data_IF_483140643897
#
_entry.id   IF_483140643897
#
_cell.length_a   1.000
_cell.length_b   1.000
_cell.length_c   1.000
_cell.angle_alpha   90.00
_cell.angle_beta   90.00
_cell.angle_gamma   90.00
#
_symmetry.space_group_name_H-M   'P 1'
#
loop_
_entity.id
_entity.type
_entity.pdbx_description
1 polymer ?
#
# COMPACT_ATOMS: atom_id res chain seq x y z
N UNK A 1 10.19 -5.92 39.74
CA UNK A 1 9.72 -4.89 38.79
C UNK A 1 10.41 -5.71 37.65
N UNK A 2 9.47 -6.71 36.36
CA UNK A 2 10.41 -7.30 35.51
C UNK A 2 9.40 -6.48 34.54
N UNK A 3 10.35 -5.73 33.74
CA UNK A 3 9.71 -5.10 32.37
C UNK A 3 9.37 -6.78 31.51
N UNK A 4 8.03 -6.94 31.21
CA UNK A 4 7.65 -7.42 29.99
C UNK A 4 7.99 -6.95 28.56
N UNK A 5 9.15 -7.69 28.03
CA UNK A 5 9.82 -7.39 26.94
C UNK A 5 8.35 -8.00 26.28
N UNK A 6 8.19 -6.80 25.08
CA UNK A 6 6.84 -7.24 24.54
C UNK A 6 8.07 -8.02 23.26
N UNK A 7 7.10 -9.71 23.49
CA UNK A 7 7.60 -10.64 22.08
C UNK A 7 7.29 -10.11 20.63
N UNK A 8 8.45 -9.74 20.14
CA UNK A 8 8.23 -9.65 19.22
C UNK A 8 7.38 -10.78 18.06
N UNK A 9 6.53 -10.10 17.01
CA UNK A 9 5.90 -11.38 16.09
C UNK A 9 6.40 -12.64 15.90
N UNK A 10 5.85 -13.39 15.67
CA UNK A 10 6.06 -14.94 15.70
C UNK A 10 6.36 -15.34 14.04
N UNK A 11 7.67 -15.98 13.73
CA UNK A 11 7.81 -15.82 12.24
C UNK A 11 6.73 -16.61 11.65
N UNK A 12 6.04 -15.85 10.30
CA UNK A 12 4.62 -16.64 9.37
C UNK A 12 3.73 -15.47 10.07
N UNK A 13 3.59 -14.58 11.12
CA UNK A 13 2.59 -13.65 11.24
C UNK A 13 2.26 -12.73 10.19
N UNK A 14 0.36 -13.27 9.93
CA UNK A 14 0.08 -12.19 8.69
C UNK A 14 -0.43 -11.01 9.05
N UNK A 15 -0.43 -9.81 9.08
CA UNK A 15 -1.04 -9.06 8.68
C UNK A 15 -1.79 -8.11 8.02
N UNK A 16 -3.14 -8.21 7.55
CA UNK A 16 -4.37 -8.05 6.79
C UNK A 16 -4.13 -6.55 6.61
N UNK A 17 -3.51 -5.40 5.55
CA UNK A 17 -3.71 -4.09 5.42
C UNK A 17 -4.37 -3.67 4.37
N UNK A 18 -5.12 -2.77 4.68
CA UNK A 18 -5.72 -1.80 3.82
C UNK A 18 -4.22 -0.52 3.68
N UNK A 19 -4.12 0.07 2.47
CA UNK A 19 -3.36 1.49 2.52
C UNK A 19 -4.19 2.39 1.38
N UNK A 20 -3.52 3.79 2.16
CA UNK A 20 -4.01 4.98 1.24
C UNK A 20 -2.58 5.41 0.79
N UNK A 21 -2.79 6.24 -0.04
CA UNK A 21 -1.50 6.79 -1.00
C UNK A 21 -2.07 8.00 -1.81
N UNK A 22 -1.18 9.24 -1.74
CA UNK A 22 -1.72 9.79 -2.69
C UNK A 22 0.02 10.97 -2.45
N UNK A 23 0.33 10.79 -4.04
CA UNK A 23 1.34 11.89 -4.37
C UNK A 23 1.17 12.60 -5.71
N UNK A 24 2.34 13.50 -6.20
CA UNK A 24 2.19 14.43 -7.21
C UNK A 24 3.34 13.85 -7.92
N UNK A 25 3.15 13.29 -9.41
CA UNK A 25 4.30 12.92 -10.45
C UNK A 25 3.71 13.51 -11.71
N UNK A 26 5.15 13.77 -12.32
CA UNK A 26 5.22 13.79 -13.88
C UNK A 26 4.88 12.90 -14.74
N UNK A 27 4.19 13.51 -15.89
CA UNK A 27 4.22 12.77 -17.39
C UNK A 27 4.78 12.75 -18.06
N UNK A 28 4.57 12.51 -19.50
CA UNK A 28 4.84 12.97 -20.89
C UNK A 28 3.75 14.25 -20.65
N UNK A 29 4.12 15.52 -20.72
CA UNK A 29 3.58 16.73 -21.22
C UNK A 29 2.28 17.00 -19.83
N UNK A 30 2.13 16.16 -18.68
CA UNK A 30 1.46 16.34 -17.66
C UNK A 30 1.51 16.14 -16.56
N UNK A 31 1.02 16.52 -15.46
CA UNK A 31 1.43 17.00 -13.99
C UNK A 31 0.31 15.68 -13.53
N UNK A 32 0.47 15.02 -12.60
CA UNK A 32 -0.82 14.58 -12.18
C UNK A 32 -1.17 14.34 -10.38
N UNK A 33 -2.13 14.17 -10.05
CA UNK A 33 -2.33 13.74 -8.08
C UNK A 33 -2.70 11.99 -8.95
N UNK A 34 -2.24 11.12 -8.02
CA UNK A 34 -2.56 9.86 -8.11
C UNK A 34 -3.03 9.71 -6.56
N UNK A 35 -4.20 9.60 -6.20
CA UNK A 35 -4.76 9.25 -4.94
C UNK A 35 -5.51 7.58 -4.67
N UNK A 36 -5.02 6.78 -4.21
CA UNK A 36 -5.19 5.21 -3.93
C UNK A 36 -5.65 5.04 -2.41
N UNK A 37 -7.16 4.64 -2.22
CA UNK A 37 -8.08 4.75 -1.00
C UNK A 37 -8.04 3.08 -0.72
N UNK A 38 -8.01 2.54 0.81
CA UNK A 38 -7.87 1.20 0.74
C UNK A 38 -7.52 0.42 -0.06
N UNK A 39 -6.28 0.53 -0.91
CA UNK A 39 -5.91 -0.51 -1.83
C UNK A 39 -5.45 -1.78 -0.53
N UNK A 40 -5.48 -2.70 -1.08
CA UNK A 40 -4.93 -3.89 -0.39
C UNK A 40 -3.67 -4.61 -0.26
N UNK A 41 -3.32 -5.24 0.97
CA UNK A 41 -1.92 -5.33 0.90
C UNK A 41 -1.74 -6.73 2.12
N UNK A 42 -0.96 -7.24 2.34
CA UNK A 42 -0.76 -8.36 3.12
C UNK A 42 0.89 -8.06 3.94
N UNK A 43 1.12 -7.82 5.26
CA UNK A 43 2.50 -7.94 5.60
C UNK A 43 2.65 -9.08 6.18
N UNK A 44 4.00 -9.47 5.93
CA UNK A 44 4.05 -10.70 6.69
C UNK A 44 5.57 -11.20 7.13
N UNK A 45 5.48 -11.41 8.96
CA UNK A 45 6.88 -11.30 9.79
C UNK A 45 7.26 -12.52 9.33
N UNK A 46 8.90 -12.36 8.07
CA UNK A 46 9.80 -13.59 7.40
C UNK A 46 10.94 -13.74 8.85
N UNK A 47 11.43 -14.33 8.54
CA UNK A 47 12.51 -14.87 9.46
C UNK A 47 13.44 -13.14 10.36
N UNK A 48 13.83 -12.76 9.45
CA UNK A 48 15.03 -11.56 9.36
C UNK A 48 13.84 -9.82 8.75
N UNK A 49 13.02 -10.33 8.12
CA UNK A 49 12.56 -9.08 7.49
C UNK A 49 11.04 -8.88 7.82
N UNK A 50 10.27 -8.25 7.28
CA UNK A 50 8.83 -7.67 6.94
C UNK A 50 8.79 -7.74 5.31
N UNK A 51 7.84 -8.57 4.64
CA UNK A 51 7.59 -8.34 3.55
C UNK A 51 6.00 -7.53 3.57
N UNK A 52 6.08 -7.05 2.64
CA UNK A 52 4.70 -6.49 2.15
C UNK A 52 4.06 -7.27 0.78
N UNK A 53 3.10 -7.73 0.61
CA UNK A 53 2.83 -8.14 -0.77
C UNK A 53 1.54 -7.56 -1.04
N UNK A 54 1.28 -6.84 -2.15
CA UNK A 54 0.11 -5.95 -2.73
C UNK A 54 -0.75 -7.60 -3.29
N UNK A 55 -1.88 -7.10 -2.48
CA UNK A 55 -3.29 -7.66 -3.02
C UNK A 55 -4.10 -7.12 -4.49
N UNK A 56 -4.08 -6.15 -3.70
CA UNK A 56 -4.59 -5.12 -5.04
C UNK A 56 -4.29 -3.60 -4.76
N UNK A 57 -3.24 -3.10 -5.56
CA UNK A 57 -2.69 -4.01 -6.97
C UNK A 57 -1.55 -5.45 -6.50
N UNK A 58 -1.75 -6.11 -7.14
CA UNK A 58 -1.36 -7.44 -6.89
C UNK A 58 0.34 -7.63 -7.40
N UNK A 59 0.79 -6.57 -8.54
CA UNK A 59 2.24 -6.46 -8.95
C UNK A 59 3.39 -5.73 -7.57
N UNK A 60 2.92 -6.03 -6.92
CA UNK A 60 3.86 -5.41 -6.09
C UNK A 60 4.56 -6.18 -4.87
N UNK A 61 5.16 -5.96 -4.67
CA UNK A 61 6.49 -6.66 -3.22
C UNK A 61 7.19 -5.87 -3.12
N UNK A 62 7.71 -5.39 -1.53
CA UNK A 62 8.75 -4.83 -0.54
C UNK A 62 8.73 -5.54 0.66
N UNK A 63 10.13 -5.38 1.13
CA UNK A 63 10.52 -5.79 2.24
C UNK A 63 11.89 -4.70 3.14
N UNK A 64 11.74 -5.22 4.22
CA UNK A 64 12.42 -4.27 5.12
C UNK A 64 12.73 -4.98 6.82
N UNK A 65 13.48 -4.42 7.35
CA UNK A 65 14.45 -5.27 8.26
C UNK A 65 13.55 -5.23 9.63
N UNK A 66 12.47 -4.54 9.66
CA UNK A 66 11.29 -3.52 10.55
C UNK A 66 10.06 -3.45 9.52
N UNK A 67 9.09 -3.02 10.36
CA UNK A 67 7.21 -2.80 9.93
C UNK A 67 7.65 -1.44 8.95
N UNK A 68 7.97 -0.71 9.72
CA UNK A 68 8.99 1.01 8.92
C UNK A 68 9.38 1.11 7.95
N UNK A 69 10.51 -0.04 8.00
CA UNK A 69 11.30 -0.09 6.69
C UNK A 69 10.61 -0.52 5.22
N UNK A 70 9.62 -1.46 5.62
CA UNK A 70 9.17 -2.32 4.67
C UNK A 70 7.44 -1.29 4.03
N UNK A 71 7.15 -0.76 4.92
CA UNK A 71 6.10 0.13 4.56
C UNK A 71 6.53 1.62 3.79
N UNK A 72 7.73 1.74 4.05
CA UNK A 72 8.56 2.80 3.60
C UNK A 72 9.20 2.26 1.95
N UNK A 73 9.37 0.87 1.63
CA UNK A 73 10.38 0.07 0.91
C UNK A 73 8.73 -0.10 -0.31
N UNK A 74 7.40 -0.42 0.18
CA UNK A 74 6.24 -0.63 -0.34
C UNK A 74 5.98 0.76 -1.32
N UNK A 75 6.36 1.89 -0.34
CA UNK A 75 5.58 3.19 -1.05
C UNK A 75 6.60 3.46 -2.39
N UNK A 76 7.82 3.55 -1.92
CA UNK A 76 8.69 3.98 -2.86
C UNK A 76 8.73 2.65 -4.25
N UNK A 77 8.11 1.51 -4.17
CA UNK A 77 7.78 0.60 -5.21
C UNK A 77 6.57 0.84 -5.62
N UNK A 78 5.50 1.38 -4.89
CA UNK A 78 4.45 1.82 -5.46
C UNK A 78 4.87 3.44 -6.71
N UNK A 79 5.59 4.48 -6.30
CA UNK A 79 5.80 5.59 -6.71
C UNK A 79 6.38 5.47 -8.27
N UNK A 80 7.32 4.34 -7.99
CA UNK A 80 8.26 3.29 -9.19
C UNK A 80 7.48 3.09 -10.36
N UNK A 81 6.58 2.14 -9.74
CA UNK A 81 5.81 2.06 -10.87
C UNK A 81 4.78 2.84 -11.45
N UNK A 82 4.12 3.84 -11.42
CA UNK A 82 3.24 4.83 -10.95
C UNK A 82 4.76 6.22 -12.10
N UNK A 83 5.50 5.86 -11.86
CA UNK A 83 6.99 6.61 -12.75
C UNK A 83 6.94 5.68 -14.36
N UNK A 84 7.14 4.16 -14.22
CA UNK A 84 7.35 3.78 -15.11
C UNK A 84 6.01 3.47 -15.92
N UNK A 85 5.08 3.75 -15.74
CA UNK A 85 4.15 3.63 -16.29
C UNK A 85 3.62 4.89 -16.63
N UNK A 86 3.94 5.93 -16.54
CA UNK A 86 3.65 7.31 -17.10
C UNK A 86 5.00 7.79 -18.09
N UNK A 87 6.15 6.98 -18.10
CA UNK A 87 6.86 6.97 -19.14
C UNK A 87 6.75 6.14 -20.18
N UNK A 88 5.80 5.16 -19.73
CA UNK A 88 5.02 3.88 -21.33
C UNK A 88 3.77 4.91 -21.82
N UNK A 89 3.31 5.76 -20.92
CA UNK A 89 1.98 6.36 -21.43
C UNK A 89 2.29 7.83 -22.51
N UNK A 90 1.75 7.98 -23.37
CA UNK A 90 1.35 9.01 -24.37
C UNK A 90 1.11 10.18 -24.01
N UNK A 91 -0.23 10.15 -23.55
CA UNK A 91 -0.86 11.15 -22.87
C UNK A 91 -1.64 10.90 -21.43
N UNK A 92 -2.15 11.80 -20.95
CA UNK A 92 -2.94 11.73 -19.24
C UNK A 92 -3.98 10.66 -19.70
N UNK A 93 -4.80 10.01 -20.70
CA UNK A 93 -5.90 9.33 -20.92
C UNK A 93 -5.23 7.89 -20.52
N UNK A 94 -4.35 7.47 -21.30
CA UNK A 94 -3.35 6.69 -21.42
C UNK A 94 -2.93 5.92 -20.14
N UNK A 95 -2.43 7.21 -19.43
CA UNK A 95 -1.64 6.92 -17.85
C UNK A 95 -2.70 6.52 -17.02
N UNK A 96 -3.99 7.70 -16.82
CA UNK A 96 -5.02 7.00 -15.69
C UNK A 96 -5.63 5.86 -16.57
N UNK A 97 -5.90 5.09 -17.25
CA UNK A 97 -6.08 4.23 -17.75
C UNK A 97 -5.59 2.44 -17.28
N UNK A 98 -4.58 2.93 -17.17
CA UNK A 98 -2.99 1.76 -17.30
C UNK A 98 -2.78 1.92 -15.29
N UNK A 99 -2.91 3.25 -14.86
CA UNK A 99 -3.50 3.25 -13.46
C UNK A 99 -4.34 2.70 -12.58
N UNK A 100 -5.83 2.74 -13.53
CA UNK A 100 -6.55 2.41 -13.23
C UNK A 100 -6.36 0.52 -12.91
N UNK A 101 -6.12 -0.37 -14.43
CA UNK A 101 -5.63 -1.18 -14.59
C UNK A 101 -4.68 -1.75 -13.66
N UNK A 102 -3.54 -1.26 -13.52
CA UNK A 102 -2.77 -1.55 -12.43
C UNK A 102 -3.58 -2.00 -10.90
N UNK A 103 -3.91 -0.48 -10.44
CA UNK A 103 -4.87 -0.64 -9.33
C UNK A 103 -6.08 -2.46 -9.31
N UNK A 104 -6.61 -2.64 -10.23
CA UNK A 104 -7.40 -3.25 -9.91
C UNK A 104 -6.71 -5.28 -10.34
N UNK A 105 -5.37 -5.30 -10.51
CA UNK A 105 -4.83 -6.34 -10.59
C UNK A 105 -5.10 -6.80 -9.15
N UNK A 106 -4.99 -8.34 -8.89
CA UNK A 106 -5.55 -9.04 -7.82
C UNK A 106 -4.31 -10.09 -8.06
N UNK A 107 -3.34 -10.10 -6.67
CA UNK A 107 -2.72 -11.48 -6.45
C UNK A 107 -3.25 -12.73 -5.54
N UNK A 108 -3.76 -13.37 -6.89
CA UNK A 108 -4.66 -14.36 -6.93
C UNK A 108 -3.88 -15.73 -5.66
N UNK A 109 -2.30 -15.50 -5.80
CA UNK A 109 -1.67 -15.91 -4.78
C UNK A 109 -1.54 -16.25 -3.21
N UNK A 110 -2.11 -14.49 -3.02
CA UNK A 110 -1.74 -13.95 -1.56
C UNK A 110 -3.20 -13.93 -1.03
N UNK A 111 -4.32 -13.72 -2.06
CA UNK A 111 -6.08 -13.45 -1.66
C UNK A 111 -6.51 -14.39 -0.83
N UNK A 112 -6.26 -15.18 -0.84
CA UNK A 112 -6.44 -16.46 0.24
C UNK A 112 -6.20 -16.08 1.40
N UNK A 113 -4.91 -16.05 1.53
CA UNK A 113 -3.80 -15.54 3.11
C UNK A 113 -4.38 -14.79 3.46
N UNK A 114 -4.56 -13.34 2.73
CA UNK A 114 -4.85 -12.15 3.06
C UNK A 114 -6.24 -11.88 4.04
N UNK A 115 -7.41 -13.38 3.37
CA UNK A 115 -8.41 -13.57 3.74
C UNK A 115 -8.72 -14.08 5.16
N UNK A 116 -7.43 -15.25 5.09
CA UNK A 116 -7.35 -15.62 7.10
C UNK A 116 -6.72 -14.97 7.44
N UNK A 117 -6.18 -14.06 7.12
CA UNK A 117 -5.48 -13.47 8.03
C UNK A 117 -6.58 -12.36 8.71
N UNK A 118 -6.98 -12.15 7.92
CA UNK A 118 -8.71 -10.99 8.38
C UNK A 118 -9.49 -11.60 9.38
N UNK A 119 -9.46 -13.02 9.33
CA UNK A 119 -10.30 -13.96 10.26
C UNK A 119 -9.57 -14.03 11.41
N UNK A 120 -8.13 -13.92 11.24
CA UNK A 120 -7.14 -13.97 12.32
C UNK A 120 -7.50 -12.47 13.22
N UNK A 121 -7.33 -11.46 12.90
CA UNK A 121 -7.79 -10.17 13.52
C UNK A 121 -8.99 -10.31 14.06
N UNK A 122 -9.95 -10.58 13.35
CA UNK A 122 -11.30 -10.68 14.04
C UNK A 122 -11.26 -11.37 15.27
N UNK A 123 -10.88 -12.55 15.40
CA UNK A 123 -10.54 -13.38 16.23
C UNK A 123 -9.96 -13.08 17.57
N UNK A 124 -8.94 -11.90 17.21
CA UNK A 124 -8.30 -10.87 18.32
C UNK A 124 -6.90 -12.20 18.52
N UNK A 125 -6.34 -12.85 17.57
CA UNK A 125 -5.40 -13.64 16.88
C UNK A 125 -4.34 -12.58 17.02
N UNK A 126 -4.02 -11.80 15.90
CA UNK A 126 -3.57 -10.65 14.96
C UNK A 126 -3.82 -9.73 15.65
N UNK A 127 -2.60 -8.79 15.73
CA UNK A 127 -2.78 -7.20 16.48
C UNK A 127 -1.87 -6.32 16.33
N UNK A 128 -1.65 -5.35 15.53
CA UNK A 128 -0.50 -4.39 14.81
C UNK A 128 -0.50 -3.33 15.99
N UNK A 129 0.32 -2.56 16.69
CA UNK A 129 0.19 -1.43 17.35
C UNK A 129 -0.14 -0.32 17.45
N UNK A 130 -0.09 0.64 17.59
CA UNK A 130 -0.23 2.20 17.00
C UNK A 130 -1.18 2.32 14.94
N UNK A 131 -1.76 0.61 15.06
CA UNK A 131 -2.35 0.91 13.85
C UNK A 131 -3.98 0.87 13.80
N UNK A 132 -4.77 1.68 13.82
CA UNK A 132 -6.07 1.45 13.76
C UNK A 132 -6.66 0.37 12.76
N UNK A 133 -8.08 -0.40 13.18
CA UNK A 133 -8.88 -1.71 12.64
C UNK A 133 -9.61 -0.83 11.99
N UNK A 134 -10.09 -1.15 10.74
CA UNK A 134 -11.63 -0.65 9.89
C UNK A 134 -11.93 -2.15 8.68
N UNK A 135 -13.38 -2.12 8.82
CA UNK A 135 -13.82 -2.64 8.09
C UNK A 135 -13.05 -3.21 6.65
N UNK A 136 -12.53 -4.68 6.33
CA UNK A 136 -12.11 -5.09 5.55
C UNK A 136 -12.82 -5.18 4.15
N UNK A 137 -13.82 -4.42 3.87
CA UNK A 137 -14.78 -4.47 2.48
C UNK A 137 -14.99 -2.81 2.45
N UNK A 138 -14.01 -1.77 3.19
CA UNK A 138 -14.09 -0.66 3.30
C UNK A 138 -13.61 0.06 1.82
N UNK A 139 -14.91 0.60 1.09
CA UNK A 139 -14.63 0.67 -0.20
C UNK A 139 -13.19 1.73 -1.08
N UNK A 140 -12.84 0.44 -1.95
CA UNK A 140 -11.43 0.69 -2.64
C UNK A 140 -11.73 1.40 -3.80
N UNK A 141 -10.44 2.37 -4.17
CA UNK A 141 -10.92 3.40 -5.32
C UNK A 141 -9.30 4.03 -5.54
N UNK A 142 -9.48 4.00 -7.37
CA UNK A 142 -8.33 5.35 -7.13
C UNK A 142 -8.35 6.14 -8.12
N UNK A 143 -8.34 7.30 -7.96
CA UNK A 143 -8.17 8.68 -8.74
C UNK A 143 -6.75 8.94 -9.72
N UNK A 144 -7.32 9.69 -10.61
CA UNK A 144 -5.69 10.42 -11.00
C UNK A 144 -6.83 11.71 -11.63
N UNK A 145 -6.28 12.77 -11.24
CA UNK A 145 -6.10 13.83 -11.94
C UNK A 145 -5.10 14.71 -12.49
N UNK A 146 -5.39 15.86 -13.49
CA UNK A 146 -4.44 17.25 -13.28
C UNK A 146 -4.47 18.28 -12.66
N UNK A 147 -2.98 18.21 -12.57
CA UNK A 147 -2.48 19.64 -11.55
C UNK A 147 -1.91 20.56 -12.48
N UNK A 148 -2.36 21.61 -12.09
CA UNK A 148 -1.89 22.65 -12.54
C UNK A 148 -0.33 23.26 -12.07
N UNK A 149 0.34 23.97 -12.72
CA UNK A 149 1.50 24.29 -11.63
C UNK A 149 1.46 24.88 -11.09
N UNK A 150 0.30 25.97 -10.90
CA UNK A 150 0.14 26.87 -10.00
C UNK A 150 -0.50 26.46 -8.50
N UNK A 151 -0.76 25.15 -8.97
CA UNK A 151 -2.12 24.54 -7.80
C UNK A 151 -0.63 23.38 -7.04
N UNK A 152 0.60 23.19 -6.90
CA UNK A 152 1.52 22.63 -6.87
C UNK A 152 2.46 23.65 -5.23
N UNK A 153 2.12 22.58 -4.50
CA UNK A 153 2.89 23.37 -3.16
C UNK A 153 3.50 22.18 -2.17
N UNK A 154 4.47 23.03 -1.79
CA UNK A 154 5.92 22.37 -1.28
C UNK A 154 5.87 20.96 -0.32
N UNK A 155 3.96 20.50 -0.09
CA UNK A 155 4.12 19.65 0.40
C UNK A 155 3.42 18.42 -0.44
N UNK A 156 3.23 18.44 -1.97
CA UNK A 156 3.71 17.87 -2.68
C UNK A 156 4.72 16.74 -2.99
N UNK A 157 5.51 17.47 -2.85
CA UNK A 157 6.85 16.84 -2.05
C UNK A 157 7.32 15.78 -1.46
N UNK A 158 6.10 15.53 -0.36
CA UNK A 158 5.59 14.54 0.28
C UNK A 158 4.61 12.93 -0.15
N UNK A 159 4.86 12.08 -0.58
CA UNK A 159 3.93 11.59 -0.83
C UNK A 159 3.36 10.69 0.70
N UNK A 160 2.12 10.96 1.09
CA UNK A 160 0.98 10.50 1.96
C UNK A 160 0.54 9.35 1.97
N UNK A 161 1.24 8.26 2.90
CA UNK A 161 0.90 7.03 2.95
C UNK A 161 0.36 6.52 4.52
N UNK A 162 -1.07 6.36 4.60
CA UNK A 162 -1.81 5.69 5.34
C UNK A 162 -1.94 4.68 5.96
N UNK A 163 -1.31 3.62 6.75
CA UNK A 163 -1.91 1.89 6.67
C UNK A 163 -2.93 1.50 8.10
N UNK A 164 -3.88 1.05 7.39
CA UNK A 164 -4.99 0.44 8.48
C UNK A 164 -5.12 -1.18 8.60
N UNK A 165 -5.53 -1.56 9.62
CA UNK A 165 -5.49 -2.84 10.02
C UNK A 165 -7.08 -3.63 9.59
N UNK A 166 -7.30 -4.16 8.33
CA UNK A 166 -8.35 -4.80 7.97
C UNK A 166 -8.97 -5.94 8.83
N UNK A 167 -10.00 -5.95 9.14
CA UNK A 167 -10.79 -6.59 10.08
C UNK A 167 -12.36 -6.89 9.55
#
# INVERSE_FOLDING_TARGET
MMTEQALSPAIGTKYPLLFTYRDTLFGNGFLVEVQAINGRALCVREEDAYWIYGINPGGMAAHGEHPDAAHSAFRKTFSRILVDLALGSSNFEAFRDAVRAFFEETNEGYEGEWRDAIAGVQRGEVSLEGIPTVPANSPRSIAVSVKQVEQVTPQDNSANVQYLLAA
#
